data_IF_727156639043
#
_entry.id   IF_727156639043
#
_cell.length_a   1.000
_cell.length_b   1.000
_cell.length_c   1.000
_cell.angle_alpha   90.00
_cell.angle_beta   90.00
_cell.angle_gamma   90.00
#
_symmetry.space_group_name_H-M   'P 1'
#
loop_
_entity.id
_entity.type
_entity.pdbx_description
1 polymer ?
#
# COMPACT_ATOMS: atom_id res chain seq x y z
N UNK A 1 -55.80 31.82 -33.70
CA UNK A 1 -55.03 32.39 -32.73
C UNK A 1 -54.39 30.57 -31.98
N UNK A 2 -53.30 30.74 -32.27
CA UNK A 2 -52.85 29.47 -32.29
C UNK A 2 -51.76 29.82 -30.65
N UNK A 3 -52.13 28.13 -29.61
CA UNK A 3 -50.69 28.62 -28.60
C UNK A 3 -50.14 27.58 -28.72
N UNK A 4 -48.75 27.41 -28.92
CA UNK A 4 -48.01 26.94 -28.49
C UNK A 4 -47.77 26.27 -27.10
N UNK A 5 -47.93 25.18 -26.81
CA UNK A 5 -46.92 24.54 -25.90
C UNK A 5 -46.09 24.33 -26.24
N UNK A 6 -44.63 24.78 -25.13
CA UNK A 6 -43.70 23.96 -24.71
C UNK A 6 -43.50 23.40 -24.19
N UNK A 7 -43.18 22.28 -24.00
CA UNK A 7 -42.88 21.10 -23.42
C UNK A 7 -41.21 21.24 -23.19
N UNK A 8 -41.08 21.95 -22.14
CA UNK A 8 -39.83 21.60 -21.51
C UNK A 8 -39.24 20.04 -21.16
N UNK A 9 -39.10 19.20 -21.83
CA UNK A 9 -38.30 17.86 -21.54
C UNK A 9 -37.22 18.21 -20.80
N UNK A 10 -36.87 18.99 -19.37
CA UNK A 10 -35.71 18.39 -19.45
C UNK A 10 -35.65 17.36 -17.99
N UNK A 11 -34.56 16.46 -19.06
CA UNK A 11 -34.33 15.19 -19.05
C UNK A 11 -33.28 15.29 -17.78
N UNK A 12 -33.68 16.02 -16.70
CA UNK A 12 -32.61 15.47 -15.66
C UNK A 12 -32.26 14.18 -15.24
N UNK A 13 -31.22 13.55 -15.99
CA UNK A 13 -29.99 12.49 -16.14
C UNK A 13 -29.68 12.53 -14.56
N UNK A 14 -30.00 12.09 -13.74
CA UNK A 14 -29.30 11.70 -12.68
C UNK A 14 -29.12 10.27 -12.42
N UNK A 15 -28.20 10.57 -13.33
CA UNK A 15 -27.11 8.81 -13.04
C UNK A 15 -26.55 9.02 -11.70
N UNK A 16 -27.43 8.54 -11.05
CA UNK A 16 -27.08 7.96 -9.70
C UNK A 16 -25.72 7.33 -9.83
N UNK A 17 -24.44 7.71 -10.35
CA UNK A 17 -23.16 6.88 -10.39
C UNK A 17 -22.65 6.80 -8.93
N UNK A 18 -23.51 5.18 -8.11
CA UNK A 18 -22.39 4.99 -7.34
C UNK A 18 -21.30 4.43 -7.42
N UNK A 19 -19.89 5.20 -6.94
CA UNK A 19 -18.63 5.35 -7.36
C UNK A 19 -18.59 3.74 -6.50
N UNK A 20 -18.52 2.63 -7.32
CA UNK A 20 -18.26 1.69 -6.72
C UNK A 20 -16.83 1.75 -6.79
N UNK A 21 -16.06 1.32 -5.51
CA UNK A 21 -13.99 0.65 -5.17
C UNK A 21 -14.16 -0.01 -5.77
N UNK A 22 -13.21 0.40 -6.88
CA UNK A 22 -11.86 -0.40 -7.78
C UNK A 22 -11.63 -2.21 -7.17
N UNK A 23 -11.83 -3.19 -7.97
CA UNK A 23 -11.55 -4.67 -7.63
C UNK A 23 -10.29 -4.70 -8.03
N UNK A 24 -9.78 -4.14 -9.45
CA UNK A 24 -8.60 -4.47 -9.80
C UNK A 24 -7.48 -3.24 -10.02
N UNK A 25 -6.36 -3.01 -9.98
CA UNK A 25 -5.40 -2.30 -10.29
C UNK A 25 -5.70 -1.74 -11.75
N UNK A 26 -5.23 -0.50 -11.40
CA UNK A 26 -4.82 0.56 -13.69
C UNK A 26 -3.84 0.07 -13.31
N UNK A 27 -3.56 -0.37 -14.64
CA UNK A 27 -2.09 -0.42 -15.71
C UNK A 27 -1.26 0.40 -14.85
N UNK A 28 -1.41 1.52 -14.88
CA UNK A 28 -0.38 2.41 -14.67
C UNK A 28 0.06 2.63 -13.11
N UNK A 29 -0.85 1.78 -12.23
CA UNK A 29 -0.66 1.32 -10.45
C UNK A 29 0.26 0.50 -10.77
N UNK A 30 -0.23 -0.58 -11.42
CA UNK A 30 0.56 -1.84 -11.59
C UNK A 30 2.18 -1.62 -12.34
N UNK A 31 2.39 -0.32 -13.20
CA UNK A 31 3.89 -0.36 -13.38
C UNK A 31 3.98 1.13 -12.83
N UNK A 32 3.78 1.07 -11.30
CA UNK A 32 4.55 2.29 -10.77
C UNK A 32 5.99 1.80 -9.91
N UNK A 33 6.47 2.53 -9.22
CA UNK A 33 8.53 1.63 -9.21
C UNK A 33 8.01 1.92 -7.60
N UNK A 34 8.53 1.42 -7.04
CA UNK A 34 9.04 1.68 -5.63
C UNK A 34 10.18 1.18 -5.58
N UNK A 35 11.17 0.98 -4.47
CA UNK A 35 12.40 1.03 -3.82
C UNK A 35 12.00 0.14 -2.91
N UNK A 36 12.96 -0.78 -2.59
CA UNK A 36 12.87 -2.23 -1.66
C UNK A 36 14.36 -1.98 -1.27
N UNK A 37 14.47 -2.32 -0.05
CA UNK A 37 15.94 -2.52 0.80
C UNK A 37 15.95 -3.90 1.06
N UNK A 38 17.64 -4.12 1.28
CA UNK A 38 17.64 -5.69 1.80
C UNK A 38 19.17 -5.53 2.26
N UNK A 39 18.66 -5.77 3.80
CA UNK A 39 20.65 -6.10 4.59
C UNK A 39 20.58 -7.55 4.34
N UNK A 40 21.83 -7.93 3.34
CA UNK A 40 22.60 -8.53 2.93
C UNK A 40 23.06 -9.17 4.58
N UNK A 41 22.84 -10.08 5.41
CA UNK A 41 23.37 -10.68 6.15
C UNK A 41 24.53 -11.24 5.66
N UNK A 42 25.94 -10.53 5.94
CA UNK A 42 26.88 -11.00 5.68
C UNK A 42 26.94 -12.58 6.82
N UNK A 43 27.26 -13.77 5.55
CA UNK A 43 26.88 -14.75 6.52
C UNK A 43 28.33 -15.81 5.98
N UNK A 44 29.60 -15.78 6.53
CA UNK A 44 30.62 -16.60 7.14
C UNK A 44 31.30 -16.93 5.74
N UNK A 45 32.32 -16.11 5.38
CA UNK A 45 33.54 -16.94 4.89
C UNK A 45 34.57 -16.25 5.61
N UNK A 46 35.39 -16.87 6.44
CA UNK A 46 36.11 -16.86 7.36
C UNK A 46 37.45 -16.65 6.30
N UNK A 47 38.56 -15.59 5.83
CA UNK A 47 39.51 -15.58 5.76
C UNK A 47 40.05 -14.01 5.81
N UNK A 48 40.21 -13.40 7.14
CA UNK A 48 41.29 -12.35 7.20
C UNK A 48 41.18 -11.01 6.66
N UNK A 49 41.45 -10.09 7.43
CA UNK A 49 42.33 -8.72 7.05
C UNK A 49 41.42 -7.42 5.51
N UNK A 50 40.73 -6.90 6.33
CA UNK A 50 40.50 -6.08 5.51
C UNK A 50 38.73 -4.94 6.32
N UNK A 51 39.95 -4.41 7.40
CA UNK A 51 38.87 -2.97 7.49
C UNK A 51 37.53 -2.73 7.77
N UNK A 52 36.56 -2.17 8.74
CA UNK A 52 35.41 -1.30 8.84
C UNK A 52 34.57 -0.76 7.35
N UNK A 53 33.91 -2.15 7.06
CA UNK A 53 33.11 -1.60 5.55
C UNK A 53 32.00 -1.65 5.73
N UNK A 54 31.53 -0.09 5.51
CA UNK A 54 30.38 0.47 5.61
C UNK A 54 28.75 -0.52 4.64
N UNK A 55 28.39 -0.81 5.35
CA UNK A 55 27.10 -1.75 5.17
C UNK A 55 26.47 -0.81 3.65
N UNK A 56 26.87 -0.88 2.62
CA UNK A 56 26.33 -0.46 1.19
C UNK A 56 24.65 -1.57 1.14
N UNK A 57 23.98 -0.47 1.90
CA UNK A 57 22.78 -0.75 1.33
C UNK A 57 22.53 -0.92 0.40
N UNK A 58 21.29 -2.07 -0.08
CA UNK A 58 21.39 -2.62 -2.03
C UNK A 58 19.93 -1.92 -1.73
N UNK A 59 20.03 -1.23 -2.50
CA UNK A 59 18.73 -0.41 -2.78
C UNK A 59 18.17 -1.18 -4.49
N UNK A 60 16.78 -1.45 -4.60
CA UNK A 60 16.61 -2.08 -6.11
C UNK A 60 15.14 -1.49 -6.33
N UNK A 61 15.15 -1.04 -7.49
CA UNK A 61 13.86 -0.43 -8.02
C UNK A 61 12.70 -1.75 -8.05
N UNK A 62 11.95 -1.58 -7.87
CA UNK A 62 10.65 -2.76 -8.22
C UNK A 62 9.39 -2.41 -8.70
N UNK A 63 8.75 -2.92 -9.24
CA UNK A 63 7.82 -2.43 -10.10
C UNK A 63 6.56 -3.10 -8.92
N UNK A 64 5.27 -2.38 -8.83
CA UNK A 64 3.98 -2.80 -7.81
C UNK A 64 3.42 -4.08 -8.44
N UNK A 65 3.50 -4.43 -9.34
CA UNK A 65 3.27 -5.63 -10.25
C UNK A 65 3.94 -6.61 -9.45
N UNK A 66 5.51 -6.81 -9.73
CA UNK A 66 6.38 -7.76 -9.31
C UNK A 66 6.27 -8.04 -7.36
N UNK A 67 5.82 -6.83 -6.59
CA UNK A 67 5.16 -6.55 -5.27
C UNK A 67 4.08 -7.83 -5.32
N UNK A 68 2.84 -7.48 -6.59
CA UNK A 68 1.74 -8.47 -6.16
C UNK A 68 1.86 -10.04 -6.43
N UNK A 69 3.33 -10.11 -7.56
CA UNK A 69 3.37 -11.22 -7.94
C UNK A 69 3.92 -12.31 -6.84
N UNK A 70 4.83 -11.72 -6.39
CA UNK A 70 5.46 -12.78 -5.34
C UNK A 70 5.15 -13.03 -4.29
N UNK A 71 4.01 -12.24 -4.35
CA UNK A 71 2.77 -12.90 -2.90
C UNK A 71 1.56 -13.68 -3.49
N UNK A 72 1.71 -13.98 -4.91
CA UNK A 72 0.26 -14.22 -5.33
C UNK A 72 0.20 -15.82 -4.95
N UNK A 73 -1.25 -15.61 -4.60
CA UNK A 73 -2.34 -16.49 -3.63
C UNK A 73 -2.02 -16.97 -2.19
N UNK A 74 -1.58 -15.26 -2.08
CA UNK A 74 -1.51 -15.04 -0.38
C UNK A 74 -2.56 -13.80 -0.31
N UNK A 75 -3.34 -13.57 0.89
CA UNK A 75 -3.86 -12.68 1.01
C UNK A 75 -3.16 -11.42 1.21
N UNK A 76 -3.14 -10.22 1.48
CA UNK A 76 -2.25 -9.07 1.42
C UNK A 76 -3.11 -7.45 2.04
N UNK A 77 -2.45 -7.50 3.10
CA UNK A 77 -2.69 -6.30 3.57
C UNK A 77 -1.39 -5.06 3.21
N UNK A 78 -1.86 -4.20 2.46
CA UNK A 78 -1.15 -3.16 2.14
C UNK A 78 -1.53 -1.73 3.19
N UNK A 79 -0.10 -1.21 3.76
CA UNK A 79 -0.36 -0.05 4.55
C UNK A 79 0.70 1.16 3.73
N UNK A 80 0.13 1.95 3.43
CA UNK A 80 -0.11 3.22 2.82
C UNK A 80 0.65 4.32 4.10
N UNK A 81 2.01 4.31 4.61
CA UNK A 81 2.28 5.05 5.77
C UNK A 81 3.43 6.15 5.34
N UNK A 82 3.88 6.71 6.44
CA UNK A 82 5.06 7.34 6.92
C UNK A 82 5.22 7.89 7.86
N UNK A 83 7.20 8.06 8.69
CA UNK A 83 7.41 7.90 9.69
C UNK A 83 6.86 9.15 10.39
N UNK A 84 6.06 10.45 9.26
CA UNK A 84 5.76 11.67 10.46
C UNK A 84 4.80 11.51 10.23
N UNK A 85 4.15 10.95 9.71
CA UNK A 85 2.53 10.56 9.86
C UNK A 85 1.99 10.33 11.45
N UNK A 86 1.20 10.95 12.21
CA UNK A 86 0.90 11.19 13.72
C UNK A 86 0.25 9.90 13.51
N UNK A 87 -1.45 9.86 12.91
CA UNK A 87 -2.30 8.74 12.81
C UNK A 87 -1.46 7.39 12.04
N UNK A 88 -0.85 7.24 11.60
CA UNK A 88 -0.16 6.23 11.05
C UNK A 88 0.64 5.13 12.20
N UNK A 89 1.71 6.46 12.95
CA UNK A 89 2.06 5.66 14.40
C UNK A 89 1.03 5.32 15.32
N UNK A 90 0.30 5.85 15.59
CA UNK A 90 -1.34 5.54 16.56
C UNK A 90 -1.37 4.41 16.10
N UNK A 91 -1.75 3.89 14.61
CA UNK A 91 -2.71 3.08 14.00
C UNK A 91 -1.60 1.43 13.99
N UNK A 92 -0.62 1.55 14.31
CA UNK A 92 0.21 0.86 14.85
C UNK A 92 -0.07 -0.50 15.49
N UNK A 93 -0.07 -0.38 16.60
CA UNK A 93 -0.57 -1.46 18.01
C UNK A 93 -1.58 -1.98 16.95
N UNK A 94 -2.66 -1.55 16.48
CA UNK A 94 -3.51 -2.64 15.82
C UNK A 94 -3.08 -3.42 14.48
N UNK A 95 -2.27 -2.79 13.37
CA UNK A 95 -1.81 -3.25 12.40
C UNK A 95 -1.12 -4.60 13.17
N UNK A 96 -0.11 -4.43 14.20
CA UNK A 96 0.85 -5.25 14.89
C UNK A 96 0.44 -6.37 15.55
N UNK A 97 -0.99 -6.35 16.21
CA UNK A 97 -2.08 -6.89 16.78
C UNK A 97 -2.90 -7.88 15.70
N UNK A 98 -3.12 -7.19 14.64
CA UNK A 98 -3.96 -7.81 13.49
C UNK A 98 -2.45 -9.04 12.87
N UNK A 99 -1.68 -8.32 12.44
CA UNK A 99 -0.50 -9.70 12.16
C UNK A 99 0.22 -10.37 13.06
N UNK A 100 0.08 -10.69 14.60
CA UNK A 100 0.13 -11.48 14.95
C UNK A 100 -1.20 -12.44 15.24
N UNK A 101 -2.69 -11.91 14.62
CA UNK A 101 -3.60 -12.92 15.04
C UNK A 101 -3.36 -13.18 13.48
N UNK A 102 -2.74 -13.12 12.49
CA UNK A 102 -3.35 -13.68 11.10
C UNK A 102 -1.69 -14.03 10.09
N UNK A 103 -1.00 -15.02 11.15
CA UNK A 103 0.56 -15.45 10.42
C UNK A 103 0.22 -15.79 8.81
N UNK A 104 -0.43 -15.90 8.54
CA UNK A 104 -0.62 -16.23 6.72
C UNK A 104 -0.84 -15.50 6.03
N UNK A 105 -1.31 -14.08 6.37
CA UNK A 105 -1.49 -12.87 5.38
C UNK A 105 0.10 -12.47 5.62
N UNK A 106 0.28 -11.44 3.98
CA UNK A 106 1.16 -10.69 4.28
C UNK A 106 1.25 -9.65 4.21
N UNK A 107 2.04 -9.00 5.06
CA UNK A 107 1.97 -7.70 5.22
C UNK A 107 2.87 -6.93 3.84
N UNK A 108 2.19 -5.51 3.47
CA UNK A 108 3.29 -5.14 2.68
C UNK A 108 3.04 -3.90 2.70
N UNK A 109 3.91 -2.65 3.35
CA UNK A 109 4.33 -1.75 3.77
C UNK A 109 4.49 -0.42 2.37
N UNK A 110 3.84 0.41 2.44
CA UNK A 110 4.36 1.57 1.52
C UNK A 110 4.89 2.90 1.85
N UNK A 111 5.49 3.40 1.85
CA UNK A 111 6.30 4.61 2.45
C UNK A 111 5.75 5.52 1.84
N UNK A 112 5.46 6.69 2.37
CA UNK A 112 5.28 8.41 1.50
C UNK A 112 6.52 8.73 2.24
N UNK A 113 7.90 8.89 2.57
CA UNK A 113 8.38 9.10 3.67
C UNK A 113 9.54 10.11 2.74
N UNK A 114 9.99 11.11 3.03
CA UNK A 114 10.34 12.27 2.26
C UNK A 114 11.66 11.75 1.43
N UNK A 115 12.56 11.28 2.14
CA UNK A 115 13.30 10.20 1.67
C UNK A 115 14.05 8.90 2.38
N UNK A 116 14.93 8.30 1.86
CA UNK A 116 15.24 6.95 1.83
C UNK A 116 15.91 6.69 3.15
N UNK A 117 16.51 7.53 3.84
CA UNK A 117 17.23 7.43 5.37
C UNK A 117 16.46 7.43 6.37
N UNK A 118 15.54 8.31 6.30
CA UNK A 118 14.25 8.41 7.44
C UNK A 118 13.21 7.37 7.44
N UNK A 119 12.88 7.03 5.98
CA UNK A 119 12.33 5.92 5.46
C UNK A 119 13.04 4.47 6.15
N UNK A 120 14.40 4.24 5.94
CA UNK A 120 15.03 3.29 6.55
C UNK A 120 14.65 2.79 7.79
N UNK A 121 15.33 3.86 8.92
CA UNK A 121 15.58 4.11 10.17
C UNK A 121 14.26 3.97 10.40
N UNK A 122 12.68 4.68 10.18
CA UNK A 122 11.69 4.69 10.89
C UNK A 122 11.06 3.22 10.52
N UNK A 123 11.54 2.16 9.89
CA UNK A 123 11.19 1.12 9.35
C UNK A 123 11.78 0.10 10.71
N UNK A 124 13.69 0.29 11.15
CA UNK A 124 14.13 -0.60 11.92
C UNK A 124 13.45 0.12 13.35
N UNK A 125 13.09 1.29 13.62
CA UNK A 125 12.74 1.82 14.29
C UNK A 125 11.60 1.60 15.33
N UNK A 126 11.04 1.24 14.41
CA UNK A 126 9.46 0.73 14.75
C UNK A 126 9.21 -0.93 14.75
N UNK A 127 10.64 -1.48 14.49
CA UNK A 127 10.42 -2.69 14.56
C UNK A 127 9.46 -3.16 13.25
N UNK A 128 8.77 -2.62 12.36
CA UNK A 128 7.64 -3.06 11.60
C UNK A 128 8.00 -4.36 10.90
N UNK A 129 7.18 -5.75 10.93
CA UNK A 129 7.93 -6.71 10.44
C UNK A 129 6.78 -7.04 8.74
N UNK A 130 7.45 -7.34 7.71
CA UNK A 130 7.02 -7.20 6.77
C UNK A 130 7.92 -7.37 5.67
N UNK A 131 7.04 -6.68 4.27
CA UNK A 131 7.81 -6.05 2.85
C UNK A 131 7.47 -4.36 3.36
N UNK A 132 8.77 -4.53 2.83
CA UNK A 132 8.72 -2.32 2.94
C UNK A 132 8.88 -1.95 2.08
N UNK A 133 8.98 -1.25 1.90
CA UNK A 133 8.72 -0.36 0.13
C UNK A 133 8.75 1.21 0.21
N UNK A 134 9.96 1.76 -0.52
CA UNK A 134 9.33 3.07 -1.09
C UNK A 134 8.49 3.69 -2.05
N UNK A 135 7.82 5.00 -1.32
CA UNK A 135 7.51 5.13 -2.96
C UNK A 135 8.00 6.30 -3.41
N UNK A 136 8.57 5.95 -4.64
CA UNK A 136 9.92 7.09 -4.71
C UNK A 136 8.99 8.05 -5.63
N UNK A 137 8.15 7.75 -6.08
CA UNK A 137 6.76 8.66 -7.13
C UNK A 137 6.17 9.78 -6.00
N UNK A 138 6.08 9.08 -4.83
CA UNK A 138 5.18 10.02 -3.85
C UNK A 138 4.03 10.01 -3.97
N UNK A 139 3.67 11.38 -3.46
CA UNK A 139 1.90 11.44 -3.81
C UNK A 139 1.40 11.79 -5.03
N UNK A 140 2.34 11.97 -6.11
CA UNK A 140 1.93 12.15 -7.13
C UNK A 140 2.56 10.79 -8.53
N UNK A 141 2.57 9.85 -7.75
CA UNK A 141 2.80 8.54 -7.94
C UNK A 141 1.70 8.20 -8.52
N UNK A 142 2.13 7.08 -9.58
CA UNK A 142 0.57 6.33 -9.97
C UNK A 142 -0.51 5.61 -9.47
N UNK A 143 0.20 4.75 -8.58
CA UNK A 143 0.01 4.60 -7.14
C UNK A 143 -1.04 5.08 -6.51
N UNK A 144 -0.38 6.32 -6.44
CA UNK A 144 -0.78 7.28 -4.81
C UNK A 144 -1.94 8.19 -6.05
N UNK A 145 -1.96 7.85 -7.59
CA UNK A 145 -3.15 8.68 -7.96
C UNK A 145 -4.38 7.74 -8.01
N UNK A 146 -4.18 6.72 -8.06
CA UNK A 146 -4.86 5.42 -8.31
C UNK A 146 -6.08 5.20 -7.25
N UNK A 147 -5.33 5.20 -6.01
CA UNK A 147 -5.84 5.69 -4.49
C UNK A 147 -6.38 6.74 -4.19
N UNK A 148 -6.24 7.76 -5.18
CA UNK A 148 -6.75 9.02 -4.95
C UNK A 148 -6.53 9.71 -3.46
N UNK A 149 -5.61 9.63 -2.83
CA UNK A 149 -5.28 10.00 -2.04
C UNK A 149 -4.40 11.08 -1.43
N UNK A 150 -4.99 11.52 -0.54
CA UNK A 150 -4.10 12.67 -0.06
C UNK A 150 -4.04 13.07 1.52
N UNK A 151 -4.02 12.02 2.17
CA UNK A 151 -3.73 11.50 3.79
C UNK A 151 -3.30 10.73 4.02
N UNK A 152 -2.77 10.09 4.74
CA UNK A 152 -2.41 8.80 5.17
C UNK A 152 -2.51 8.38 6.78
N UNK A 153 -3.02 7.24 7.21
CA UNK A 153 -2.95 5.89 6.35
C UNK A 153 -4.11 5.37 5.35
N UNK A 154 -3.38 4.46 4.47
CA UNK A 154 -4.42 3.85 3.98
C UNK A 154 -4.54 2.27 3.79
N UNK A 155 -5.53 2.00 4.00
CA UNK A 155 -5.41 0.13 4.04
C UNK A 155 -5.73 -0.38 2.63
N UNK A 156 -5.48 -1.42 1.97
CA UNK A 156 -5.84 -2.19 0.94
C UNK A 156 -6.18 -3.72 1.91
N UNK A 157 -6.90 -4.69 1.33
CA UNK A 157 -7.29 -5.56 1.42
C UNK A 157 -7.02 -6.30 0.05
N UNK A 158 -6.48 -7.46 -0.23
CA UNK A 158 -6.06 -7.85 -1.88
C UNK A 158 -6.73 -9.81 -1.31
N UNK A 159 -7.52 -9.74 -2.03
CA UNK A 159 -7.20 -11.60 -1.82
C UNK A 159 -6.35 -12.46 -2.78
N UNK A 160 -6.45 -13.22 -1.97
CA UNK A 160 -5.45 -14.74 -2.74
C UNK A 160 -5.33 -14.91 -4.44
N UNK A 161 -6.68 -14.02 -5.26
CA UNK A 161 -6.49 -14.39 -6.51
C UNK A 161 -5.95 -13.08 -6.76
N UNK A 162 -5.41 -12.04 -6.18
CA UNK A 162 -5.44 -10.77 -6.44
C UNK A 162 -6.39 -9.82 -6.52
N UNK A 163 -7.37 -9.97 -6.02
CA UNK A 163 -8.94 -8.94 -6.09
C UNK A 163 -8.76 -8.09 -5.31
N UNK A 164 -8.83 -7.01 -5.18
CA UNK A 164 -8.97 -5.52 -4.45
C UNK A 164 -10.42 -5.53 -3.84
N UNK A 165 -10.43 -6.39 -2.49
CA UNK A 165 -11.49 -6.75 -1.48
C UNK A 165 -12.44 -5.41 -0.77
N UNK A 166 -10.65 -4.47 0.07
CA UNK A 166 -11.17 -3.52 0.41
C UNK A 166 -9.80 -2.60 0.08
N UNK A 167 -10.49 -1.60 -0.49
CA UNK A 167 -9.56 -0.38 -0.92
C UNK A 167 -9.49 1.02 -0.20
N UNK A 168 -8.46 1.72 0.27
CA UNK A 168 -8.72 3.16 0.60
C UNK A 168 -9.00 3.02 1.97
N UNK A 169 -8.95 2.35 2.89
CA UNK A 169 -9.80 2.31 4.04
C UNK A 169 -8.79 3.14 4.87
N UNK A 170 -9.47 3.96 5.85
CA UNK A 170 -7.90 4.81 6.73
C UNK A 170 -7.87 4.25 8.17
N UNK A 171 -9.05 3.40 8.39
CA UNK A 171 -8.44 2.62 10.13
C UNK A 171 -8.60 0.86 9.29
N UNK A 172 -8.33 0.05 10.15
CA UNK A 172 -8.53 -1.78 10.37
C UNK A 172 -9.79 -1.65 11.15
N UNK A 173 -11.27 -1.51 10.44
CA UNK A 173 -12.68 -1.57 10.95
C UNK A 173 -12.55 -2.89 11.27
N UNK A 174 -13.59 -3.59 11.73
CA UNK A 174 -14.62 -4.99 12.33
C UNK A 174 -14.79 -5.13 10.77
N UNK A 175 -15.52 -4.69 9.85
CA UNK A 175 -15.23 -5.50 8.71
C UNK A 175 -13.83 -5.76 7.71
N UNK A 176 -12.94 -4.93 7.96
CA UNK A 176 -11.64 -5.18 7.49
C UNK A 176 -11.61 -6.45 8.23
N UNK A 177 -11.45 -6.91 9.51
CA UNK A 177 -10.67 -7.66 10.00
C UNK A 177 -11.82 -9.16 9.24
N UNK A 178 -13.20 -8.88 9.42
CA UNK A 178 -14.10 -9.63 8.96
C UNK A 178 -13.75 -10.27 7.65
N UNK A 179 -13.46 -9.42 6.54
CA UNK A 179 -12.96 -9.65 5.47
C UNK A 179 -11.40 -10.32 5.26
N UNK A 180 -11.01 -10.37 6.03
CA UNK A 180 -9.25 -10.96 6.04
C UNK A 180 -9.84 -12.22 6.43
N UNK A 181 -10.71 -12.40 7.54
CA UNK A 181 -11.18 -13.99 8.18
C UNK A 181 -12.08 -14.90 7.16
N UNK A 182 -12.97 -13.99 6.06
CA UNK A 182 -13.50 -15.12 5.13
C UNK A 182 -13.02 -15.25 4.27
N UNK A 183 -12.66 -16.83 4.18
CA UNK A 183 -11.68 -17.93 3.39
C UNK A 183 -12.86 -17.79 1.91
#
# INVERSE_FOLDING_TARGET
MIKYILLIFTGFFLGNCSLKNPTEFSKEALNDTFISFGIKNQNQNQNQNQNKTEREIEREEVLFKDILSQNKGKKIVIDVWASWCKDCLESLPDVKKLQAENPTVVFVYLSLDKDLESWETAVHRLNLKGQHYFMQSGWEGKFAKFLGVNWIPRYLLIAENGAITVFNETKITDDFIGKILKK
#
